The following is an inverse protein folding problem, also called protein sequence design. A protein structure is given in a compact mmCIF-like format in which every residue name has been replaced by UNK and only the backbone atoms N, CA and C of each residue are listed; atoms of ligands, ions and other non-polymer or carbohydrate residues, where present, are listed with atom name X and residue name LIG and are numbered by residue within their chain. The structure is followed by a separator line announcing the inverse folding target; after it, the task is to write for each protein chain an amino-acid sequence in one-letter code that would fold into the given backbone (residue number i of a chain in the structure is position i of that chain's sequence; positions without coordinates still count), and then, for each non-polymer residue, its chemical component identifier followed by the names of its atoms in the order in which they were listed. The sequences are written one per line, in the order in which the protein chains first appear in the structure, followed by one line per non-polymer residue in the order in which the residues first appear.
data_IF_235533577643
#
_entry.id   IF_235533577643
#
_cell.length_a   1.000
_cell.length_b   1.000
_cell.length_c   1.000
_cell.angle_alpha   90.00
_cell.angle_beta   90.00
_cell.angle_gamma   90.00
#
_symmetry.space_group_name_H-M   'P 1'
#
loop_
_entity.id
_entity.type
_entity.pdbx_description
1 polymer ?
#
# COMPACT_ATOMS: atom_id res chain seq x y z
N UNK A 1 173.34 161.35 -8.17
CA UNK A 1 172.35 160.81 -6.94
C UNK A 1 171.91 159.22 -7.29
N UNK A 2 172.69 158.73 -5.41
CA UNK A 2 172.29 157.31 -5.70
C UNK A 2 171.22 156.85 -4.98
N UNK A 3 170.17 157.63 -4.54
CA UNK A 3 169.25 157.62 -3.56
C UNK A 3 167.99 157.17 -4.20
N UNK A 4 167.40 157.53 -5.72
CA UNK A 4 166.33 157.41 -6.49
C UNK A 4 165.93 155.70 -6.69
N UNK A 5 167.03 155.16 -7.09
CA UNK A 5 167.04 153.76 -8.02
C UNK A 5 166.40 152.81 -6.96
N UNK A 6 167.06 152.86 -5.94
CA UNK A 6 166.75 151.80 -4.32
C UNK A 6 165.36 151.86 -4.05
N UNK A 7 164.83 153.23 -4.38
CA UNK A 7 163.27 153.38 -4.02
C UNK A 7 162.30 152.34 -5.11
N UNK A 8 162.81 152.81 -6.33
CA UNK A 8 162.27 151.90 -7.49
C UNK A 8 162.11 150.30 -7.19
N UNK A 9 162.97 149.73 -6.98
CA UNK A 9 163.50 148.50 -6.90
C UNK A 9 163.18 147.63 -5.35
N UNK A 10 162.66 148.78 -4.26
CA UNK A 10 162.00 148.37 -3.45
C UNK A 10 160.36 147.94 -4.12
N UNK A 11 160.00 148.83 -4.32
CA UNK A 11 158.70 149.37 -5.00
C UNK A 11 158.24 148.28 -6.27
N UNK A 12 159.00 147.63 -6.65
CA UNK A 12 159.36 146.83 -7.63
C UNK A 12 159.14 145.30 -7.37
N UNK A 13 160.17 145.27 -5.60
CA UNK A 13 159.65 143.85 -5.69
C UNK A 13 158.57 143.85 -4.29
N UNK A 14 158.24 144.53 -4.02
CA UNK A 14 156.98 144.83 -3.33
C UNK A 14 155.23 144.32 -4.30
N UNK A 15 155.17 145.35 -5.23
CA UNK A 15 154.63 144.26 -6.64
C UNK A 15 154.64 142.93 -6.64
N UNK A 16 155.85 142.77 -6.68
CA UNK A 16 156.11 140.77 -7.22
C UNK A 16 155.91 140.44 -6.29
N UNK A 17 155.63 140.55 -4.66
CA UNK A 17 155.07 139.74 -3.35
C UNK A 17 153.84 139.94 -3.31
N UNK A 18 153.19 140.65 -3.83
CA UNK A 18 151.48 141.29 -3.49
C UNK A 18 150.85 140.35 -4.98
N UNK A 19 151.40 140.21 -6.48
CA UNK A 19 151.11 139.38 -7.42
C UNK A 19 151.34 138.03 -6.91
N UNK A 20 152.30 137.88 -6.29
CA UNK A 20 152.80 136.36 -5.43
C UNK A 20 152.15 135.75 -4.35
N UNK A 21 151.75 136.50 -3.65
CA UNK A 21 150.23 136.72 -2.76
C UNK A 21 149.25 135.96 -3.48
N UNK A 22 148.78 137.39 -4.09
CA UNK A 22 147.21 136.79 -5.18
C UNK A 22 147.38 135.47 -6.15
N UNK A 23 148.48 135.22 -6.43
CA UNK A 23 148.65 134.15 -6.80
C UNK A 23 148.63 132.26 -6.35
N UNK A 24 149.17 132.99 -5.23
CA UNK A 24 149.05 131.66 -3.86
C UNK A 24 147.83 131.65 -3.33
N UNK A 25 147.27 132.72 -3.34
CA UNK A 25 145.45 132.82 -2.96
C UNK A 25 144.69 132.13 -3.61
N UNK A 26 144.89 132.24 -5.13
CA UNK A 26 144.15 132.09 -6.32
C UNK A 26 144.48 130.64 -6.44
N UNK A 27 145.80 130.07 -6.11
CA UNK A 27 145.73 128.44 -6.15
C UNK A 27 145.20 127.99 -5.25
N UNK A 28 145.41 128.76 -4.00
CA UNK A 28 144.50 127.84 -2.72
C UNK A 28 143.20 128.06 -2.80
N UNK A 29 142.72 128.98 -3.26
CA UNK A 29 140.84 128.99 -3.42
C UNK A 29 140.53 127.94 -4.80
N UNK A 30 141.58 127.74 -5.53
CA UNK A 30 141.63 126.50 -6.82
C UNK A 30 141.13 125.28 -6.20
N UNK A 31 142.32 124.92 -5.46
CA UNK A 31 142.46 123.84 -4.46
C UNK A 31 141.38 123.30 -3.68
N UNK A 32 141.07 124.24 -3.35
CA UNK A 32 139.96 124.41 -2.14
C UNK A 32 138.75 124.16 -3.25
N UNK A 33 138.42 124.31 -3.99
CA UNK A 33 137.62 125.01 -4.91
C UNK A 33 137.64 123.24 -5.09
N UNK A 34 138.80 122.51 -5.80
CA UNK A 34 138.68 121.18 -6.33
C UNK A 34 138.65 120.09 -5.05
N UNK A 35 139.29 120.02 -3.74
CA UNK A 35 138.84 119.61 -2.80
C UNK A 35 137.32 119.21 -2.58
N UNK A 36 136.89 120.47 -2.31
CA UNK A 36 135.06 120.55 -2.26
C UNK A 36 134.50 119.74 -3.16
N UNK A 37 135.11 120.11 -4.51
CA UNK A 37 134.02 119.34 -6.06
C UNK A 37 134.46 117.67 -5.16
N UNK A 38 135.89 116.80 -5.35
CA UNK A 38 136.19 115.70 -5.69
C UNK A 38 135.31 115.04 -3.93
N UNK A 39 135.44 115.90 -2.76
CA UNK A 39 134.44 115.83 -1.05
C UNK A 39 133.35 115.26 -2.08
N UNK A 40 132.59 116.64 -2.59
CA UNK A 40 131.15 115.93 -3.12
C UNK A 40 131.04 114.62 -3.92
N UNK A 41 131.87 114.58 -5.03
CA UNK A 41 131.75 113.55 -5.87
C UNK A 41 132.05 111.76 -5.09
N UNK A 42 132.73 112.28 -3.68
CA UNK A 42 132.93 110.97 -2.83
C UNK A 42 131.67 110.89 -2.20
N UNK A 43 131.02 111.39 -1.80
CA UNK A 43 129.81 111.82 -1.05
C UNK A 43 128.75 111.13 -2.16
N UNK A 44 128.87 111.84 -3.10
CA UNK A 44 127.88 111.58 -4.14
C UNK A 44 128.08 109.35 -4.52
N UNK A 45 129.40 109.64 -4.88
CA UNK A 45 129.63 107.70 -5.06
C UNK A 45 129.66 107.14 -3.93
N UNK A 46 129.15 107.44 -2.72
CA UNK A 46 129.08 106.45 -1.29
C UNK A 46 127.45 106.53 -1.75
N UNK A 47 126.96 107.92 -1.81
CA UNK A 47 125.71 107.29 -1.86
C UNK A 47 124.74 106.71 -3.06
N UNK A 48 125.41 106.74 -4.07
CA UNK A 48 124.97 105.62 -5.17
C UNK A 48 125.52 104.77 -4.87
N UNK A 49 126.73 104.29 -4.24
CA UNK A 49 127.44 102.42 -3.75
C UNK A 49 125.80 102.32 -2.55
N UNK A 50 125.64 103.01 -1.70
CA UNK A 50 124.62 102.40 -0.60
C UNK A 50 123.32 102.23 -1.62
N UNK A 51 122.67 103.39 -2.33
CA UNK A 51 121.55 102.76 -3.20
C UNK A 51 121.43 101.22 -4.02
N UNK A 52 122.88 100.95 -4.62
CA UNK A 52 123.17 100.27 -5.43
C UNK A 52 123.10 98.90 -5.04
N UNK A 53 123.15 98.92 -3.23
CA UNK A 53 123.55 97.55 -2.35
C UNK A 53 121.89 97.55 -1.73
N UNK A 54 121.27 98.58 -2.05
CA UNK A 54 119.48 98.67 -1.12
C UNK A 54 119.04 97.99 -2.82
N UNK A 55 118.73 98.58 -3.65
CA UNK A 55 118.75 97.40 -5.00
C UNK A 55 118.86 95.94 -5.19
N UNK A 56 120.00 96.21 -5.06
CA UNK A 56 120.91 94.29 -4.80
C UNK A 56 119.68 93.40 -4.06
N UNK A 57 119.55 94.22 -2.51
CA UNK A 57 118.79 93.32 -1.76
C UNK A 57 117.47 93.58 -2.08
N UNK A 58 117.01 94.39 -2.38
CA UNK A 58 115.72 94.31 -3.07
C UNK A 58 114.98 92.90 -4.14
N UNK A 59 116.21 93.44 -4.90
CA UNK A 59 116.00 92.25 -5.98
C UNK A 59 116.22 91.00 -5.71
N UNK A 60 116.78 90.91 -4.60
CA UNK A 60 117.25 89.34 -4.20
C UNK A 60 115.65 88.65 -3.28
N UNK A 61 115.37 90.09 -2.37
CA UNK A 61 113.91 90.04 -1.75
C UNK A 61 112.94 89.20 -2.41
N UNK A 62 112.34 90.61 -3.63
CA UNK A 62 111.58 89.89 -4.66
C UNK A 62 111.50 88.48 -5.80
N UNK A 63 112.91 88.42 -5.95
CA UNK A 63 113.05 86.84 -6.68
C UNK A 63 113.04 86.12 -5.75
N UNK A 64 112.97 86.18 -4.12
CA UNK A 64 112.70 85.08 -3.48
C UNK A 64 110.87 84.58 -2.74
N UNK A 65 110.40 86.60 -3.08
CA UNK A 65 108.62 86.46 -3.13
C UNK A 65 108.42 85.59 -4.64
N UNK A 66 108.53 86.06 -5.88
CA UNK A 66 108.16 85.38 -7.07
C UNK A 66 108.33 83.76 -7.01
N UNK A 67 109.82 83.48 -6.75
CA UNK A 67 109.73 82.15 -6.58
C UNK A 67 108.68 81.01 -5.93
N UNK A 68 109.08 82.08 -4.33
CA UNK A 68 107.99 81.70 -3.31
C UNK A 68 106.10 82.01 -3.86
N UNK A 69 105.92 82.92 -4.72
CA UNK A 69 104.55 82.68 -5.37
C UNK A 69 104.66 81.42 -6.68
N UNK A 70 105.34 81.57 -7.27
CA UNK A 70 105.27 80.44 -8.66
C UNK A 70 105.27 78.91 -7.85
N UNK A 71 106.12 78.75 -6.60
CA UNK A 71 105.24 77.48 -5.46
C UNK A 71 104.05 77.29 -5.31
N UNK A 72 104.17 78.33 -4.66
CA UNK A 72 102.44 77.96 -3.84
C UNK A 72 101.27 78.09 -5.35
N UNK A 73 101.30 78.54 -5.95
CA UNK A 73 100.51 78.99 -7.56
C UNK A 73 101.28 77.02 -7.96
N UNK A 74 102.03 76.42 -8.25
CA UNK A 74 101.96 75.60 -8.71
C UNK A 74 101.53 74.26 -7.64
N UNK A 75 101.69 74.81 -6.35
CA UNK A 75 101.48 73.28 -5.66
C UNK A 75 99.53 73.89 -5.70
N UNK A 76 99.21 74.90 -5.44
CA UNK A 76 97.49 75.29 -6.00
C UNK A 76 97.08 74.50 -7.21
N UNK A 77 97.69 74.87 -8.31
CA UNK A 77 97.31 74.19 -9.55
C UNK A 77 97.39 72.94 -9.62
N UNK A 78 98.17 71.61 -9.33
CA UNK A 78 98.56 70.02 -8.46
C UNK A 78 97.22 69.71 -7.63
N UNK A 79 97.08 70.79 -6.65
CA UNK A 79 95.92 70.37 -5.26
C UNK A 79 94.16 70.40 -7.15
N UNK A 80 94.16 71.65 -7.42
CA UNK A 80 93.05 71.53 -7.95
C UNK A 80 92.72 70.57 -9.24
N UNK A 81 94.13 70.22 -9.76
CA UNK A 81 94.22 69.27 -10.42
C UNK A 81 93.67 67.54 -10.16
N UNK A 82 93.84 67.58 -8.80
CA UNK A 82 93.51 66.52 -8.23
C UNK A 82 92.33 66.30 -7.61
N UNK A 83 91.92 67.40 -7.26
CA UNK A 83 90.36 67.51 -7.00
C UNK A 83 89.62 67.32 -8.12
N UNK A 84 89.97 68.19 -8.84
CA UNK A 84 88.54 67.54 -10.27
C UNK A 84 88.86 66.58 -10.75
N UNK A 85 90.08 65.67 -10.78
CA UNK A 85 89.89 64.44 -11.17
C UNK A 85 89.15 63.41 -10.13
N UNK A 86 89.42 63.54 -9.16
CA UNK A 86 88.61 63.09 -7.52
C UNK A 86 87.50 63.29 -8.21
N UNK A 87 86.55 64.25 -8.08
CA UNK A 87 85.58 64.39 -8.73
C UNK A 87 85.28 64.06 -9.86
N UNK A 88 85.67 64.34 -10.44
CA UNK A 88 85.02 63.28 -11.98
C UNK A 88 85.21 61.53 -12.11
N UNK A 89 86.32 60.99 -10.88
CA UNK A 89 85.69 59.85 -10.70
C UNK A 89 84.93 59.39 -9.89
N UNK A 90 84.46 60.33 -8.93
CA UNK A 90 82.86 59.90 -7.87
C UNK A 90 81.78 59.86 -9.25
N UNK A 91 81.69 61.20 -9.62
CA UNK A 91 80.82 61.45 -10.57
C UNK A 91 81.13 59.90 -11.56
N UNK A 92 81.48 60.04 -12.25
CA UNK A 92 81.73 58.79 -13.22
C UNK A 92 81.28 57.14 -12.40
N UNK A 93 81.82 57.01 -11.05
CA UNK A 93 81.72 56.12 -10.31
C UNK A 93 79.95 56.25 -9.96
N UNK A 94 79.42 57.32 -9.41
CA UNK A 94 78.12 57.68 -8.83
C UNK A 94 76.85 57.42 -10.23
N UNK A 95 77.08 57.95 -11.31
CA UNK A 95 76.62 57.56 -12.07
C UNK A 95 76.22 56.18 -12.76
N UNK A 96 77.60 55.29 -12.82
CA UNK A 96 77.69 53.79 -12.88
C UNK A 96 77.03 53.20 -11.89
N UNK A 97 76.78 53.52 -11.03
CA UNK A 97 76.12 53.19 -9.77
C UNK A 97 74.91 52.95 -10.33
N UNK A 98 74.12 54.13 -10.19
CA UNK A 98 72.66 54.59 -10.55
C UNK A 98 72.53 54.07 -11.90
N UNK A 99 73.08 54.06 -12.94
CA UNK A 99 72.79 52.77 -13.91
C UNK A 99 72.97 51.55 -13.79
N UNK A 100 73.38 50.62 -12.83
CA UNK A 100 73.78 49.71 -12.73
C UNK A 100 72.45 49.33 -11.51
N UNK A 101 72.47 50.33 -10.76
CA UNK A 101 70.79 50.09 -9.96
C UNK A 101 69.73 50.08 -11.00
N UNK A 102 69.27 50.74 -11.67
CA UNK A 102 68.36 51.38 -13.05
C UNK A 102 68.31 49.74 -13.75
N UNK A 103 69.05 49.25 -14.00
CA UNK A 103 69.36 48.06 -14.63
C UNK A 103 68.98 46.92 -14.05
N UNK A 104 69.23 46.73 -12.78
CA UNK A 104 68.70 45.77 -11.73
C UNK A 104 67.27 45.54 -11.49
N UNK A 105 66.91 47.46 -11.19
CA UNK A 105 65.52 47.51 -11.04
C UNK A 105 64.50 47.10 -12.19
N UNK A 106 64.99 47.56 -13.39
CA UNK A 106 64.13 47.27 -14.46
C UNK A 106 64.29 45.36 -14.48
N UNK A 107 65.44 44.83 -14.39
CA UNK A 107 65.00 43.09 -14.39
C UNK A 107 64.25 42.61 -13.32
N UNK A 108 64.35 43.29 -12.07
CA UNK A 108 63.10 42.90 -11.00
C UNK A 108 62.27 43.06 -11.44
N UNK A 109 61.44 44.53 -11.92
CA UNK A 109 60.24 44.72 -12.69
C UNK A 109 59.50 43.68 -13.79
N UNK A 110 60.60 43.35 -14.39
CA UNK A 110 60.22 42.78 -15.31
C UNK A 110 59.76 41.11 -14.84
N UNK A 111 60.93 40.54 -13.95
CA UNK A 111 60.53 39.10 -13.55
C UNK A 111 59.43 39.22 -12.53
N UNK A 112 58.94 40.67 -11.63
CA UNK A 112 57.86 40.61 -11.37
C UNK A 112 56.75 40.35 -12.10
N UNK A 113 56.50 41.48 -13.30
CA UNK A 113 55.83 41.08 -14.21
C UNK A 113 55.29 39.75 -14.67
N UNK A 114 56.46 38.75 -14.82
CA UNK A 114 56.26 37.43 -15.54
C UNK A 114 56.03 36.47 -14.08
N UNK A 115 55.98 36.59 -12.96
CA UNK A 115 55.41 36.07 -11.79
C UNK A 115 54.57 36.47 -11.63
N UNK A 116 53.88 37.48 -12.06
CA UNK A 116 52.15 38.13 -11.71
C UNK A 116 51.51 37.70 -12.64
N UNK A 117 52.03 37.66 -13.82
CA UNK A 117 50.89 37.14 -15.39
C UNK A 117 51.18 35.38 -15.09
N UNK A 118 52.08 34.62 -14.40
CA UNK A 118 51.96 33.24 -13.93
C UNK A 118 51.28 32.94 -13.32
N UNK A 119 50.77 33.82 -12.26
CA UNK A 119 50.35 34.08 -10.94
C UNK A 119 48.61 33.58 -11.71
N UNK A 120 48.35 34.37 -12.68
CA UNK A 120 47.30 35.10 -12.91
C UNK A 120 46.39 33.79 -13.82
N UNK A 121 47.48 33.69 -14.53
CA UNK A 121 47.67 32.09 -15.71
C UNK A 121 47.00 30.80 -14.65
N UNK A 122 47.52 30.60 -13.59
CA UNK A 122 47.51 29.52 -12.87
C UNK A 122 46.41 29.76 -12.14
N UNK A 123 45.75 31.45 -11.82
CA UNK A 123 44.87 30.93 -10.95
C UNK A 123 43.39 31.34 -12.02
N UNK A 124 43.44 31.55 -13.15
CA UNK A 124 42.41 31.48 -14.27
C UNK A 124 42.28 29.57 -14.57
N UNK A 125 43.32 28.96 -14.69
CA UNK A 125 43.63 27.39 -14.63
C UNK A 125 42.70 26.52 -13.74
N UNK A 126 43.29 27.21 -12.75
CA UNK A 126 42.40 26.22 -11.43
C UNK A 126 40.83 27.00 -11.17
N UNK A 127 41.14 28.08 -11.35
CA UNK A 127 39.32 28.16 -11.66
C UNK A 127 38.53 27.77 -12.77
N UNK A 128 38.78 27.26 -14.10
CA UNK A 128 38.63 26.70 -15.49
C UNK A 128 38.58 25.62 -14.69
N UNK A 129 39.68 24.69 -14.12
CA UNK A 129 39.43 23.27 -13.77
C UNK A 129 38.18 23.04 -12.31
N UNK A 130 37.49 23.97 -11.78
CA UNK A 130 37.05 24.13 -10.16
C UNK A 130 36.00 24.05 -11.01
N UNK A 131 35.71 25.00 -12.02
CA UNK A 131 34.27 25.10 -12.73
C UNK A 131 34.18 24.03 -13.59
N UNK A 132 35.18 23.12 -14.40
CA UNK A 132 34.60 21.81 -15.07
C UNK A 132 34.37 20.92 -13.85
N UNK A 133 34.93 20.73 -12.93
CA UNK A 133 34.42 19.90 -11.74
C UNK A 133 32.75 20.00 -11.35
N UNK A 134 33.07 20.77 -10.77
CA UNK A 134 31.40 21.70 -10.46
C UNK A 134 30.48 21.18 -11.37
N UNK A 135 30.49 21.38 -12.37
CA UNK A 135 29.65 21.16 -13.90
C UNK A 135 29.46 19.46 -13.75
N UNK A 136 30.45 18.71 -13.88
CA UNK A 136 30.72 17.40 -13.84
C UNK A 136 29.88 17.05 -12.05
N UNK A 137 30.01 17.67 -11.08
CA UNK A 137 29.24 17.38 -9.94
C UNK A 137 27.85 17.48 -10.70
N UNK A 138 27.41 18.57 -10.75
CA UNK A 138 25.71 19.20 -10.88
C UNK A 138 25.45 17.37 -11.72
N UNK A 139 25.87 17.47 -12.94
CA UNK A 139 25.83 16.56 -14.11
C UNK A 139 25.69 15.02 -13.25
N UNK A 140 26.67 14.48 -12.23
CA UNK A 140 26.31 13.42 -11.66
C UNK A 140 25.72 13.31 -10.67
N UNK A 141 24.89 14.27 -10.13
CA UNK A 141 24.18 14.17 -8.56
C UNK A 141 22.62 14.84 -10.12
N UNK A 142 22.61 15.05 -10.69
CA UNK A 142 21.19 15.18 -11.40
C UNK A 142 21.18 14.04 -12.04
N UNK A 143 22.04 13.02 -12.45
CA UNK A 143 22.12 11.30 -13.30
C UNK A 143 21.48 10.75 -11.78
N UNK A 144 21.84 11.12 -10.83
CA UNK A 144 21.70 10.07 -9.66
C UNK A 144 20.17 10.14 -8.97
N UNK A 145 19.85 11.35 -9.26
CA UNK A 145 18.62 11.60 -8.34
C UNK A 145 17.49 11.45 -9.32
N UNK A 146 17.93 11.51 -11.02
CA UNK A 146 17.07 10.52 -12.04
C UNK A 146 17.12 9.37 -11.72
N UNK A 147 18.34 8.02 -11.29
CA UNK A 147 18.24 7.16 -11.02
C UNK A 147 18.02 6.41 -9.93
N UNK A 148 17.82 7.16 -9.14
CA UNK A 148 16.56 7.30 -7.38
C UNK A 148 15.03 7.43 -7.43
N UNK A 149 14.62 8.47 -8.72
CA UNK A 149 13.64 8.45 -8.81
C UNK A 149 13.14 7.42 -9.55
N UNK A 150 13.47 6.74 -10.68
CA UNK A 150 13.25 5.58 -11.49
C UNK A 150 13.26 4.65 -10.64
N UNK A 151 14.22 4.02 -9.68
CA UNK A 151 14.17 3.34 -8.67
C UNK A 151 12.76 3.36 -7.52
N UNK A 152 12.60 4.29 -7.23
CA UNK A 152 10.99 4.50 -6.22
C UNK A 152 10.15 4.10 -7.42
N UNK A 153 10.23 4.62 -8.30
CA UNK A 153 9.07 4.10 -9.89
C UNK A 153 8.83 2.57 -10.08
N UNK A 154 9.80 1.98 -9.65
CA UNK A 154 10.10 0.79 -10.18
C UNK A 154 9.79 -0.20 -9.07
N UNK A 155 10.12 0.45 -7.77
CA UNK A 155 9.92 -0.48 -6.96
C UNK A 155 8.27 -0.42 -6.26
N UNK A 156 7.34 0.95 -6.51
CA UNK A 156 6.51 0.99 -5.98
C UNK A 156 5.16 0.16 -7.10
N UNK A 157 5.88 0.33 -8.55
CA UNK A 157 5.60 -0.58 -8.96
C UNK A 157 5.29 -2.14 -8.95
N UNK A 158 6.71 -2.14 -8.52
CA UNK A 158 6.61 -4.30 -8.12
C UNK A 158 5.88 -3.84 -6.99
N UNK A 159 5.80 -3.30 -5.80
CA UNK A 159 4.70 -3.55 -4.98
C UNK A 159 3.17 -3.74 -5.16
N UNK A 160 2.81 -2.90 -6.47
CA UNK A 160 1.38 -3.07 -6.35
C UNK A 160 1.55 -4.65 -7.55
N UNK A 161 2.30 -4.62 -8.21
CA UNK A 161 2.25 -6.31 -8.87
C UNK A 161 2.36 -7.02 -8.02
N UNK A 162 3.07 -7.29 -6.75
CA UNK A 162 2.92 -8.23 -5.46
C UNK A 162 1.62 -8.22 -4.91
N UNK A 163 1.21 -6.81 -4.68
CA UNK A 163 -0.34 -7.13 -3.95
C UNK A 163 -1.47 -7.89 -5.15
N UNK A 164 -1.29 -7.04 -6.18
CA UNK A 164 -1.89 -7.97 -7.66
C UNK A 164 -1.97 -9.47 -7.57
N UNK A 165 -0.49 -9.80 -7.24
CA UNK A 165 -0.13 -11.39 -6.75
C UNK A 165 -0.65 -11.96 -6.02
N UNK A 166 -0.83 -11.50 -4.76
CA UNK A 166 -1.24 -11.71 -3.47
C UNK A 166 -2.79 -11.94 -3.70
N UNK A 167 -3.61 -10.72 -3.78
CA UNK A 167 -4.62 -10.72 -4.15
C UNK A 167 -5.23 -11.67 -5.47
N UNK A 168 -4.93 -12.18 -6.18
CA UNK A 168 -5.62 -13.13 -6.91
C UNK A 168 -4.61 -14.41 -6.52
N UNK A 169 -4.06 -14.63 -5.93
CA UNK A 169 -3.52 -15.89 -4.98
C UNK A 169 -4.62 -16.11 -4.14
N UNK A 170 -5.51 -15.22 -3.67
CA UNK A 170 -6.25 -15.21 -2.60
C UNK A 170 -7.72 -15.81 -3.12
N UNK A 171 -7.93 -15.10 -4.38
CA UNK A 171 -9.47 -14.92 -4.97
C UNK A 171 -9.13 -16.84 -5.84
N UNK A 172 -8.04 -17.66 -6.19
CA UNK A 172 -7.91 -18.53 -6.77
C UNK A 172 -8.00 -19.43 -5.33
N UNK A 173 -7.69 -19.14 -4.21
CA UNK A 173 -7.64 -20.33 -3.16
C UNK A 173 -9.27 -20.15 -2.45
N UNK A 174 -10.12 -19.16 -3.19
CA UNK A 174 -11.41 -19.16 -2.73
C UNK A 174 -12.35 -19.68 -3.61
N UNK A 175 -12.12 -19.79 -5.23
CA UNK A 175 -12.42 -20.62 -6.13
C UNK A 175 -12.30 -21.86 -5.93
N UNK A 176 -10.54 -22.61 -5.42
CA UNK A 176 -10.69 -24.29 -5.13
C UNK A 176 -11.46 -24.54 -3.94
N UNK A 177 -11.69 -23.80 -3.24
CA UNK A 177 -12.77 -24.12 -1.83
C UNK A 177 -13.95 -24.39 -2.74
N UNK A 178 -14.75 -23.09 -3.03
CA UNK A 178 -15.73 -23.12 -4.54
C UNK A 178 -16.37 -24.90 -4.96
N UNK A 179 -15.11 -24.78 -5.56
CA UNK A 179 -14.93 -26.17 -6.01
C UNK A 179 -15.09 -27.59 -5.46
N UNK A 180 -14.22 -27.25 -4.35
CA UNK A 180 -14.41 -28.60 -3.44
C UNK A 180 -15.90 -28.55 -3.02
N UNK A 181 -16.23 -27.54 -2.28
CA UNK A 181 -17.60 -27.86 -1.73
C UNK A 181 -18.34 -28.05 -2.67
N UNK A 182 -18.60 -27.33 -4.04
CA UNK A 182 -19.48 -28.15 -4.86
C UNK A 182 -19.51 -29.27 -5.49
N UNK A 183 -18.18 -30.11 -5.37
CA UNK A 183 -18.29 -31.30 -5.73
C UNK A 183 -18.49 -32.20 -4.55
N UNK A 184 -18.89 -32.01 -3.07
CA UNK A 184 -18.83 -32.22 -1.87
C UNK A 184 -20.53 -32.35 -1.77
N UNK A 185 -20.90 -31.44 -2.47
CA UNK A 185 -22.32 -31.11 -2.60
C UNK A 185 -23.59 -32.20 -3.68
N UNK A 186 -22.62 -31.70 -4.78
CA UNK A 186 -22.73 -32.89 -6.01
C UNK A 186 -22.92 -35.15 -5.79
N UNK A 187 -21.72 -34.88 -4.83
CA UNK A 187 -21.67 -36.43 -4.33
C UNK A 187 -22.71 -36.69 -3.14
N UNK A 188 -22.74 -35.50 -2.79
CA UNK A 188 -24.06 -36.00 -1.63
C UNK A 188 -25.07 -35.62 -2.26
N UNK A 189 -25.38 -35.19 -3.50
CA UNK A 189 -26.26 -35.36 -4.50
C UNK A 189 -26.59 -36.67 -4.97
N UNK A 190 -25.79 -37.01 -5.64
CA UNK A 190 -25.68 -38.51 -6.37
C UNK A 190 -26.28 -39.36 -5.32
N UNK A 191 -25.68 -39.29 -3.58
CA UNK A 191 -25.65 -40.59 -3.07
C UNK A 191 -27.22 -40.57 -2.72
N UNK A 192 -27.91 -39.31 -2.43
CA UNK A 192 -29.52 -39.37 -2.30
C UNK A 192 -30.49 -39.52 -3.58
N UNK A 193 -29.66 -39.44 -5.05
CA UNK A 193 -30.05 -40.30 -5.92
C UNK A 193 -30.07 -41.76 -5.88
N UNK A 194 -29.06 -41.88 -5.81
CA UNK A 194 -28.98 -43.62 -5.55
C UNK A 194 -29.92 -44.25 -4.54
N UNK A 195 -30.12 -43.43 -3.33
CA UNK A 195 -30.59 -43.68 -2.39
C UNK A 195 -31.99 -44.27 -2.97
N UNK A 196 -32.89 -42.82 -3.34
CA UNK A 196 -34.13 -42.84 -3.57
C UNK A 196 -34.43 -43.82 -4.96
N UNK A 197 -33.29 -44.06 -5.76
CA UNK A 197 -33.36 -45.33 -7.05
C UNK A 197 -33.42 -46.66 -6.19
N UNK A 198 -32.68 -46.55 -4.97
CA UNK A 198 -32.80 -48.01 -4.73
C UNK A 198 -34.31 -48.83 -3.94
N UNK A 199 -34.69 -47.27 -3.00
CA UNK A 199 -36.18 -47.12 -2.48
C UNK A 199 -37.33 -47.83 -3.29
N UNK A 200 -37.34 -46.86 -4.53
CA UNK A 200 -38.14 -46.81 -5.83
C UNK A 200 -37.97 -48.38 -6.17
N UNK A 201 -36.53 -49.07 -6.37
CA UNK A 201 -36.83 -50.36 -7.08
C UNK A 201 -37.15 -51.15 -6.09
N UNK A 202 -36.87 -50.98 -4.77
CA UNK A 202 -37.62 -52.01 -4.11
C UNK A 202 -39.28 -52.07 -3.44
N UNK A 203 -39.61 -50.73 -3.55
CA UNK A 203 -40.80 -50.77 -3.81
C UNK A 203 -41.68 -51.49 -5.07
N UNK A 204 -40.92 -51.20 -6.17
CA UNK A 204 -40.99 -51.81 -7.31
C UNK A 204 -41.18 -53.12 -7.49
N UNK A 205 -40.62 -53.81 -6.63
CA UNK A 205 -40.17 -55.12 -6.50
C UNK A 205 -41.45 -55.47 -5.66
N UNK A 206 -41.41 -55.36 -4.40
CA UNK A 206 -42.90 -55.46 -3.57
C UNK A 206 -43.91 -55.16 -4.06
N UNK A 207 -44.33 -54.49 -4.74
CA UNK A 207 -45.83 -54.12 -5.91
C UNK A 207 -45.99 -55.64 -6.60
N UNK A 208 -44.74 -55.78 -7.55
CA UNK A 208 -44.93 -56.78 -8.27
C UNK A 208 -45.10 -58.52 -7.61
N UNK A 209 -44.44 -58.35 -6.55
CA UNK A 209 -44.78 -59.35 -5.78
C UNK A 209 -46.38 -59.99 -5.20
N UNK A 210 -46.71 -58.57 -4.84
CA UNK A 210 -48.17 -58.20 -5.16
C UNK A 210 -49.01 -58.58 -5.73
N UNK A 211 -48.91 -58.22 -6.72
CA UNK A 211 -49.50 -58.29 -8.22
C UNK A 211 -49.38 -59.85 -8.40
N UNK A 212 -48.28 -60.74 -8.37
CA UNK A 212 -47.85 -62.00 -8.45
C UNK A 212 -49.20 -62.39 -7.57
N UNK A 213 -49.44 -62.20 -6.20
CA UNK A 213 -50.21 -63.13 -5.56
C UNK A 213 -51.58 -62.69 -5.77
N UNK A 214 -51.70 -61.64 -5.91
CA UNK A 214 -53.50 -61.06 -6.79
C UNK A 214 -53.56 -61.72 -7.68
N UNK A 215 -52.57 -61.92 -8.55
CA UNK A 215 -52.98 -63.22 -9.73
C UNK A 215 -53.55 -64.41 -9.50
N UNK A 216 -52.55 -65.04 -8.88
CA UNK A 216 -52.39 -66.64 -8.22
C UNK A 216 -54.26 -66.55 -7.06
N UNK A 217 -54.49 -65.44 -6.86
CA UNK A 217 -56.11 -65.32 -5.80
C UNK A 217 -56.75 -65.44 -6.77
N UNK A 218 -56.51 -64.46 -7.81
CA UNK A 218 -58.03 -64.49 -8.79
C UNK A 218 -57.79 -65.74 -9.82
N UNK A 219 -56.95 -66.54 -10.05
CA UNK A 219 -56.53 -67.95 -10.39
C UNK A 219 -57.97 -68.64 -9.50
N UNK A 220 -57.14 -68.87 -8.45
CA UNK A 220 -58.38 -69.61 -7.50
C UNK A 220 -59.53 -69.25 -7.77
N UNK A 221 -59.86 -67.75 -7.34
CA UNK A 221 -61.37 -67.54 -7.53
C UNK A 221 -62.05 -67.94 -8.92
N UNK A 222 -61.30 -67.85 -9.62
CA UNK A 222 -61.55 -68.33 -11.05
C UNK A 222 -61.74 -69.69 -11.51
N UNK A 223 -61.04 -70.61 -10.76
CA UNK A 223 -61.06 -72.04 -10.77
C UNK A 223 -62.21 -72.71 -9.24
N UNK A 224 -62.42 -71.25 -8.93
CA UNK A 224 -63.77 -71.79 -7.47
C UNK A 224 -64.80 -71.54 -7.68
N UNK A 225 -65.02 -70.43 -8.69
CA UNK A 225 -66.20 -70.21 -9.48
C UNK A 225 -66.47 -70.95 -10.69
N UNK A 226 -65.59 -71.67 -11.70
CA UNK A 226 -65.62 -72.36 -12.53
C UNK A 226 -66.50 -74.22 -11.88
N UNK A 227 -66.01 -74.37 -10.06
CA UNK A 227 -66.19 -75.42 -9.82
C UNK A 227 -68.03 -75.34 -9.37
N UNK A 228 -68.53 -74.09 -8.79
CA UNK A 228 -69.31 -73.82 -8.56
C UNK A 228 -70.61 -73.18 -9.46
N UNK A 229 -69.77 -73.07 -10.92
CA UNK A 229 -70.77 -73.22 -11.88
C UNK A 229 -70.76 -74.54 -12.34
N UNK A 230 -70.17 -75.24 -12.83
CA UNK A 230 -69.98 -76.76 -12.86
C UNK A 230 -71.57 -77.60 -12.02
N UNK A 231 -70.85 -77.11 -10.80
CA UNK A 231 -72.02 -77.85 -9.62
C UNK A 231 -73.45 -77.19 -9.53
N UNK A 232 -73.40 -76.28 -9.95
CA UNK A 232 -74.79 -75.26 -10.66
C UNK A 232 -75.43 -76.06 -11.65
N UNK A 233 -74.74 -76.30 -12.72
CA UNK A 233 -75.25 -76.86 -14.24
C UNK A 233 -75.88 -78.72 -13.53
N UNK A 234 -74.62 -79.11 -13.29
CA UNK A 234 -75.30 -80.50 -12.26
C UNK A 234 -76.50 -80.91 -11.61
N UNK A 235 -77.02 -79.38 -10.73
CA UNK A 235 -77.36 -79.48 -9.59
C UNK A 235 -79.35 -78.98 -10.52
N UNK A 236 -78.78 -78.19 -11.52
CA UNK A 236 -79.80 -78.09 -12.62
C UNK A 236 -80.06 -79.17 -13.43
N UNK A 237 -79.11 -79.93 -14.04
CA UNK A 237 -79.55 -81.06 -14.29
C UNK A 237 -80.37 -82.44 -13.49
N UNK A 238 -80.39 -82.22 -12.41
CA UNK A 238 -80.46 -83.23 -11.69
C UNK A 238 -81.87 -83.06 -11.18
N UNK A 239 -82.56 -81.44 -11.13
CA UNK A 239 -83.46 -80.59 -11.26
C UNK A 239 -84.04 -81.05 -12.29
N UNK A 240 -84.58 -81.16 -13.59
CA UNK A 240 -84.78 -81.28 -14.61
C UNK A 240 -84.92 -82.87 -14.57
N UNK A 241 -84.26 -83.60 -13.94
CA UNK A 241 -84.61 -84.94 -14.11
C UNK A 241 -85.75 -84.88 -12.92
N UNK A 242 -85.28 -84.91 -11.39
CA UNK A 242 -86.34 -85.12 -10.59
C UNK A 242 -87.89 -84.11 -11.22
N UNK A 243 -87.84 -83.09 -11.92
CA UNK A 243 -89.02 -82.68 -12.52
C UNK A 243 -89.85 -83.48 -13.65
N UNK A 244 -88.96 -84.07 -14.93
CA UNK A 244 -89.60 -84.87 -15.29
C UNK A 244 -89.76 -85.92 -15.26
N UNK A 245 -89.16 -86.62 -13.76
CA UNK A 245 -89.85 -88.04 -12.87
C UNK A 245 -91.20 -87.58 -12.50
N UNK A 246 -91.20 -86.18 -12.39
CA UNK A 246 -92.59 -85.30 -11.07
C UNK A 246 -93.61 -85.19 -12.37
N UNK A 247 -93.52 -85.03 -13.48
CA UNK A 247 -93.92 -85.00 -14.52
C UNK A 247 -94.80 -86.45 -14.98
N UNK A 248 -93.78 -87.26 -15.22
CA UNK A 248 -93.75 -89.05 -15.34
C UNK A 248 -94.97 -89.36 -14.38
N UNK A 249 -94.72 -89.20 -12.82
CA UNK A 249 -95.60 -89.68 -12.17
C UNK A 249 -96.47 -88.84 -11.82
N UNK A 250 -97.08 -87.34 -12.05
CA UNK A 250 -98.15 -87.21 -12.08
C UNK A 250 -99.20 -87.11 -13.33
N UNK A 251 -98.23 -87.53 -14.21
CA UNK A 251 -99.03 -88.04 -15.48
C UNK A 251 -99.69 -89.68 -15.32
N UNK A 252 -98.93 -90.28 -14.89
CA UNK A 252 -99.37 -91.80 -14.39
C UNK A 252 -100.12 -91.53 -12.99
N UNK A 253 -100.21 -90.55 -11.93
CA UNK A 253 -101.20 -90.22 -11.07
C UNK A 253 -102.71 -89.75 -12.04
N UNK A 254 -102.36 -88.72 -13.10
CA UNK A 254 -103.77 -87.99 -13.93
C UNK A 254 -104.24 -89.61 -14.58
N UNK A 255 -103.41 -90.00 -15.33
CA UNK A 255 -103.69 -91.61 -15.91
C UNK A 255 -104.37 -92.62 -15.10
N UNK A 256 -104.07 -92.99 -13.64
CA UNK A 256 -105.14 -93.18 -12.94
C UNK A 256 -105.93 -92.71 -12.22
N UNK A 257 -106.28 -91.63 -11.95
CA UNK A 257 -107.01 -90.14 -12.11
C UNK A 257 -108.09 -90.50 -13.10
N UNK A 258 -108.35 -90.56 -14.18
CA UNK A 258 -108.76 -90.42 -15.21
C UNK A 258 -109.12 -92.10 -15.74
N UNK A 259 -109.04 -92.83 -15.26
CA UNK A 259 -109.13 -94.35 -15.01
C UNK A 259 -109.91 -94.88 -13.57
N UNK A 260 -109.97 -94.15 -12.59
CA UNK A 260 -110.41 -93.99 -11.10
C UNK A 260 -111.72 -93.29 -10.90
N UNK A 261 -111.99 -92.26 -12.21
CA UNK A 261 -113.00 -91.32 -11.93
C UNK A 261 -114.34 -92.09 -12.47
N UNK A 262 -114.03 -92.67 -13.45
CA UNK A 262 -115.23 -94.25 -14.22
C UNK A 262 -115.71 -94.58 -12.77
N UNK A 263 -115.53 -94.63 -11.69
CA UNK A 263 -115.98 -96.04 -10.17
C UNK A 263 -115.44 -95.43 -8.80
N UNK A 264 -116.12 -94.37 -7.94
CA UNK A 264 -117.11 -94.70 -7.11
C UNK A 264 -118.07 -94.12 -6.88
N UNK A 265 -119.02 -94.49 -5.85
CA UNK A 265 -120.29 -93.56 -5.65
C UNK A 265 -120.10 -93.01 -4.58
N UNK A 266 -120.90 -91.49 -4.33
CA UNK A 266 -121.78 -91.17 -3.42
C UNK A 266 -121.63 -91.59 -1.50
N UNK A 267 -121.09 -90.87 -0.85
CA UNK A 267 -121.64 -91.12 1.04
C UNK A 267 -122.80 -89.92 1.33
N UNK A 268 -124.02 -90.39 1.57
CA UNK A 268 -124.38 -89.84 2.34
C UNK A 268 -125.08 -90.22 3.45
N UNK A 269 -124.94 -89.24 4.89
CA UNK A 269 -124.86 -89.39 6.33
C UNK A 269 -126.41 -89.43 6.34
N UNK A 270 -126.98 -90.04 7.00
CA UNK A 270 -128.37 -90.33 7.27
C UNK A 270 -129.01 -89.48 8.96
N UNK A 271 -129.75 -88.08 7.98
CA UNK A 271 -130.07 -87.63 9.32
C UNK A 271 -130.34 -88.07 10.81
N UNK A 272 -131.02 -89.53 10.89
CA UNK A 272 -131.24 -90.29 11.46
C UNK A 272 -130.07 -90.99 12.33
N UNK A 273 -128.71 -90.88 11.99
CA UNK A 273 -127.85 -91.27 12.96
C UNK A 273 -127.48 -89.95 13.14
N UNK A 274 -127.14 -88.98 12.54
CA UNK A 274 -126.78 -87.73 12.94
C UNK A 274 -127.69 -87.10 14.01
N UNK A 275 -128.87 -87.23 14.48
CA UNK A 275 -129.38 -86.63 15.87
C UNK A 275 -129.62 -87.80 16.73
N UNK A 276 -129.12 -89.31 16.63
CA UNK A 276 -128.54 -89.96 17.88
C UNK A 276 -127.22 -89.78 18.47
N UNK A 277 -126.66 -89.34 17.25
CA UNK A 277 -124.87 -88.58 17.82
C UNK A 277 -125.05 -87.50 18.65
N UNK A 278 -125.94 -86.43 18.05
CA UNK A 278 -126.30 -84.86 19.14
C UNK A 278 -126.79 -85.65 20.10
N UNK A 279 -128.00 -86.63 20.34
CA UNK A 279 -128.19 -86.65 21.34
C UNK A 279 -127.28 -87.47 22.39
N UNK A 280 -126.03 -88.54 21.78
CA UNK A 280 -125.77 -89.01 22.98
C UNK A 280 -124.57 -88.43 23.57
N UNK A 281 -124.30 -86.89 22.57
CA UNK A 281 -123.46 -86.02 23.45
C UNK A 281 -123.84 -85.04 24.45
N UNK A 282 -125.52 -84.72 24.16
CA UNK A 282 -125.73 -84.06 25.16
C UNK A 282 -126.72 -84.62 26.44
N UNK A 283 -126.51 -86.39 26.67
CA UNK A 283 -127.06 -87.24 27.43
C UNK A 283 -125.83 -88.28 28.36
N UNK A 284 -124.74 -88.09 27.73
CA UNK A 284 -123.39 -88.67 27.90
C UNK A 284 -122.77 -88.00 29.94
N UNK A 285 -122.36 -88.59 30.10
CA UNK A 285 -121.63 -87.91 31.49
C UNK A 285 -120.48 -86.94 31.17
N UNK A 286 -119.99 -85.99 31.53
CA UNK A 286 -119.14 -85.40 31.65
C UNK A 286 -117.64 -85.90 31.10
N UNK A 287 -117.20 -87.09 31.64
CA UNK A 287 -116.05 -87.67 31.45
C UNK A 287 -116.14 -88.40 30.22
N UNK A 288 -117.27 -88.66 29.74
CA UNK A 288 -117.59 -89.31 28.15
C UNK A 288 -117.62 -88.19 26.73
N UNK A 289 -117.95 -86.97 27.40
CA UNK A 289 -118.30 -85.76 26.01
C UNK A 289 -117.20 -85.75 25.41
N UNK A 290 -115.57 -85.33 25.65
CA UNK A 290 -114.81 -85.38 24.69
C UNK A 290 -114.94 -86.08 23.52
N UNK A 291 -115.26 -87.53 24.14
CA UNK A 291 -114.75 -88.86 22.97
C UNK A 291 -115.98 -88.67 21.79
N UNK A 292 -116.64 -88.24 22.30
CA UNK A 292 -118.32 -88.64 21.50
C UNK A 292 -118.18 -87.05 20.86
N UNK A 293 -117.24 -85.62 20.97
CA UNK A 293 -116.77 -84.82 20.16
C UNK A 293 -116.07 -85.02 19.72
N UNK A 294 -114.89 -85.99 19.41
CA UNK A 294 -113.77 -86.13 18.77
C UNK A 294 -114.51 -87.34 17.60
N UNK A 295 -115.98 -88.07 17.91
CA UNK A 295 -116.23 -89.10 16.81
C UNK A 295 -117.54 -87.90 16.14
N UNK A 296 -117.89 -87.67 16.90
CA UNK A 296 -118.84 -86.19 16.18
C UNK A 296 -118.10 -85.70 14.61
N UNK A 297 -116.93 -84.91 15.23
CA UNK A 297 -116.10 -84.33 14.25
C UNK A 297 -115.47 -85.62 13.13
N UNK A 298 -115.32 -86.55 13.62
CA UNK A 298 -115.02 -87.39 12.67
C UNK A 298 -115.87 -88.17 11.37
N UNK A 299 -116.75 -88.49 11.91
CA UNK A 299 -117.75 -88.53 11.08
C UNK A 299 -118.36 -87.46 10.56
N UNK A 300 -117.83 -86.51 10.61
CA UNK A 300 -118.56 -85.10 9.82
C UNK A 300 -117.82 -84.87 8.58
N UNK A 301 -116.47 -85.19 9.29
CA UNK A 301 -115.29 -85.32 7.72
C UNK A 301 -114.57 -83.75 8.21
N UNK A 302 -114.39 -83.51 9.20
CA UNK A 302 -113.24 -82.49 9.53
C UNK A 302 -111.94 -82.89 9.64
N UNK A 303 -110.83 -81.67 8.89
CA UNK A 303 -109.70 -82.26 8.94
C UNK A 303 -108.93 -82.28 9.85
N UNK A 304 -107.67 -83.45 10.16
CA UNK A 304 -107.17 -83.43 10.85
C UNK A 304 -106.61 -82.56 12.28
N UNK A 305 -106.61 -81.49 11.32
CA UNK A 305 -105.93 -79.90 12.24
C UNK A 305 -107.06 -79.53 13.01
N UNK A 306 -108.32 -79.98 12.85
CA UNK A 306 -109.30 -79.19 13.46
C UNK A 306 -109.57 -79.80 14.22
N UNK A 307 -109.89 -81.36 14.33
CA UNK A 307 -109.68 -82.08 15.25
C UNK A 307 -108.50 -82.69 16.35
N UNK A 308 -107.57 -82.18 16.16
CA UNK A 308 -106.40 -81.66 16.34
C UNK A 308 -106.78 -80.29 17.67
N UNK A 309 -107.61 -79.07 17.11
CA UNK A 309 -107.71 -77.96 17.47
C UNK A 309 -108.91 -78.18 18.68
N UNK A 310 -109.87 -79.09 18.53
CA UNK A 310 -110.75 -79.96 19.31
C UNK A 310 -110.24 -79.82 20.66
N UNK A 311 -108.94 -81.26 20.45
CA UNK A 311 -108.74 -81.86 21.86
C UNK A 311 -107.62 -80.60 22.29
N UNK A 312 -106.99 -79.70 22.09
CA UNK A 312 -106.02 -78.98 21.93
C UNK A 312 -106.83 -77.41 22.91
N UNK A 313 -107.84 -77.51 22.44
CA UNK A 313 -108.60 -76.71 23.15
C UNK A 313 -108.94 -77.40 25.02
N UNK A 314 -109.27 -78.37 25.49
CA UNK A 314 -109.49 -79.48 25.81
C UNK A 314 -108.08 -79.38 27.55
N UNK A 315 -106.60 -79.35 26.88
CA UNK A 315 -105.84 -79.39 27.42
C UNK A 315 -104.75 -78.47 27.73
N UNK A 316 -104.83 -77.48 28.60
CA UNK A 316 -104.19 -76.18 28.54
C UNK A 316 -103.21 -76.47 29.84
N UNK A 317 -102.20 -75.81 29.74
CA UNK A 317 -101.00 -74.73 30.97
C UNK A 317 -99.31 -75.34 30.49
N UNK A 318 -98.99 -74.03 30.01
CA UNK A 318 -97.23 -73.87 30.88
C UNK A 318 -96.00 -74.46 30.26
N UNK A 319 -95.09 -74.57 30.53
CA UNK A 319 -94.18 -73.15 30.83
C UNK A 319 -92.63 -73.25 30.87
N UNK A 320 -91.92 -72.40 30.38
CA UNK A 320 -90.20 -73.16 29.92
C UNK A 320 -89.15 -72.43 30.69
N UNK A 321 -87.51 -72.82 30.46
CA UNK A 321 -86.72 -72.53 31.46
C UNK A 321 -85.28 -71.93 30.96
N UNK A 322 -84.28 -71.12 31.24
CA UNK A 322 -82.88 -70.39 31.34
C UNK A 322 -81.67 -70.85 30.23
N UNK A 323 -80.82 -70.85 30.24
CA UNK A 323 -79.84 -68.93 31.19
C UNK A 323 -78.87 -68.53 30.39
N UNK A 324 -78.05 -67.56 30.98
CA UNK A 324 -77.67 -67.04 31.85
C UNK A 324 -77.49 -64.92 31.67
N UNK A 325 -76.78 -64.23 32.47
CA UNK A 325 -75.88 -64.05 33.49
C UNK A 325 -74.30 -63.67 32.94
N UNK A 326 -73.36 -62.51 33.80
CA UNK A 326 -73.49 -61.75 34.82
C UNK A 326 -73.21 -60.45 34.71
N UNK A 327 -72.05 -59.88 35.90
CA UNK A 327 -71.55 -58.69 35.66
C UNK A 327 -70.89 -58.59 37.43
N UNK A 328 -70.07 -57.56 37.12
CA UNK A 328 -69.76 -56.06 38.34
C UNK A 328 -69.03 -54.93 38.25
N UNK A 329 -69.33 -54.22 38.24
CA UNK A 329 -69.15 -52.54 39.27
C UNK A 329 -67.39 -51.81 38.45
N UNK A 330 -67.29 -50.81 39.23
CA UNK A 330 -66.46 -49.50 38.66
C UNK A 330 -65.70 -48.36 39.94
N UNK A 331 -64.92 -47.48 39.63
CA UNK A 331 -65.63 -46.61 39.70
C UNK A 331 -65.01 -45.68 38.10
N UNK A 332 -65.05 -44.17 38.01
CA UNK A 332 -65.53 -43.35 37.18
C UNK A 332 -63.60 -42.61 37.36
N UNK A 333 -63.09 -42.32 36.08
CA UNK A 333 -62.64 -40.94 35.56
C UNK A 333 -62.50 -41.09 34.24
N UNK A 334 -63.73 -40.70 33.56
CA UNK A 334 -63.74 -40.00 32.38
C UNK A 334 -63.34 -38.84 31.73
N UNK A 335 -61.89 -38.64 31.74
CA UNK A 335 -61.62 -37.66 30.46
C UNK A 335 -62.06 -37.89 29.22
N UNK A 336 -62.56 -36.64 28.62
CA UNK A 336 -63.00 -36.74 27.38
C UNK A 336 -61.48 -36.64 26.55
N UNK A 337 -61.42 -37.04 25.23
CA UNK A 337 -60.73 -37.01 23.90
C UNK A 337 -60.03 -35.80 23.56
N UNK A 338 -61.21 -34.88 23.61
CA UNK A 338 -61.49 -33.15 23.65
C UNK A 338 -59.99 -33.00 24.19
N UNK A 339 -59.65 -32.95 25.80
CA UNK A 339 -58.91 -32.79 26.91
C UNK A 339 -58.23 -33.68 26.48
N UNK A 340 -57.64 -34.50 26.40
CA UNK A 340 -56.38 -34.98 25.40
C UNK A 340 -56.10 -34.35 24.72
N UNK A 341 -56.76 -33.79 22.91
CA UNK A 341 -56.63 -32.81 22.19
C UNK A 341 -56.03 -31.66 22.55
N UNK A 342 -56.69 -30.77 23.64
CA UNK A 342 -56.52 -29.82 24.02
C UNK A 342 -55.09 -29.59 24.86
N UNK A 343 -54.61 -31.16 25.85
CA UNK A 343 -53.35 -31.40 26.24
C UNK A 343 -51.94 -31.65 25.46
N UNK A 344 -52.44 -31.51 24.13
CA UNK A 344 -51.39 -32.35 23.22
C UNK A 344 -50.63 -30.60 22.48
N UNK A 345 -52.02 -29.93 22.25
CA UNK A 345 -52.39 -28.33 21.73
C UNK A 345 -50.94 -27.29 22.57
N UNK A 346 -51.58 -27.71 23.99
CA UNK A 346 -50.47 -27.18 24.66
C UNK A 346 -49.21 -27.80 24.74
N UNK A 347 -48.77 -28.63 24.71
CA UNK A 347 -47.52 -29.83 24.81
C UNK A 347 -46.47 -28.88 23.83
N UNK A 348 -47.26 -28.90 22.06
CA UNK A 348 -46.51 -28.46 20.92
C UNK A 348 -46.21 -26.90 20.91
N UNK A 349 -47.05 -25.86 21.42
CA UNK A 349 -47.09 -24.45 21.31
C UNK A 349 -45.82 -23.68 22.58
N UNK A 350 -45.02 -24.34 22.92
CA UNK A 350 -44.30 -24.03 23.63
C UNK A 350 -42.91 -24.75 23.43
N UNK A 351 -42.60 -24.65 22.38
CA UNK A 351 -41.27 -24.75 21.92
C UNK A 351 -40.48 -23.18 20.92
N UNK A 352 -40.19 -22.74 21.75
CA UNK A 352 -39.97 -21.43 20.97
C UNK A 352 -38.53 -21.36 19.72
N UNK A 353 -38.79 -20.23 18.71
CA UNK A 353 -37.58 -20.17 17.28
C UNK A 353 -36.52 -19.89 18.19
N UNK A 354 -35.50 -21.02 17.46
CA UNK A 354 -34.43 -21.10 17.46
C UNK A 354 -33.24 -20.06 16.59
N UNK A 355 -33.16 -19.10 17.11
CA UNK A 355 -32.60 -17.99 16.90
C UNK A 355 -31.34 -18.18 16.80
N UNK A 356 -30.37 -17.71 16.09
CA UNK A 356 -28.65 -17.84 15.92
C UNK A 356 -27.84 -17.69 16.94
N UNK A 357 -26.92 -18.53 17.55
CA UNK A 357 -26.25 -17.68 18.42
C UNK A 357 -25.29 -16.68 18.20
N UNK A 358 -25.06 -15.60 18.25
CA UNK A 358 -24.48 -14.69 18.11
C UNK A 358 -23.33 -14.29 19.84
N UNK A 359 -22.08 -15.14 19.81
CA UNK A 359 -21.70 -14.43 20.67
C UNK A 359 -20.72 -13.27 20.78
N UNK A 360 -20.97 -12.08 21.25
CA UNK A 360 -20.13 -11.50 21.54
C UNK A 360 -18.47 -11.64 21.79
N UNK A 361 -17.63 -11.40 21.10
CA UNK A 361 -16.32 -11.43 21.56
C UNK A 361 -15.65 -10.42 22.23
N UNK A 362 -15.19 -10.19 22.80
CA UNK A 362 -14.55 -9.21 24.14
C UNK A 362 -13.43 -8.81 23.01
N UNK A 363 -13.63 -7.60 22.58
CA UNK A 363 -12.59 -6.11 22.31
C UNK A 363 -11.53 -5.85 23.34
N UNK A 364 -10.81 -5.63 23.52
CA UNK A 364 -10.21 -4.69 24.96
C UNK A 364 -10.02 -3.33 24.58
N UNK A 365 -9.72 -2.65 25.74
CA UNK A 365 -9.59 -1.19 25.47
C UNK A 365 -8.34 -0.73 25.14
N UNK A 366 -8.17 -0.10 24.37
CA UNK A 366 -7.25 0.68 23.98
C UNK A 366 -7.81 2.05 23.61
N UNK A 367 -7.35 3.32 24.71
CA UNK A 367 -7.38 4.74 25.33
C UNK A 367 -6.99 5.76 23.37
N UNK A 368 -7.77 6.44 23.61
CA UNK A 368 -7.87 7.88 22.68
C UNK A 368 -6.48 8.17 21.77
N UNK A 369 -6.81 8.39 21.15
CA UNK A 369 -6.47 10.06 20.37
C UNK A 369 -7.79 10.58 19.42
N UNK A 370 -8.14 11.75 19.52
CA UNK A 370 -8.91 12.29 18.86
C UNK A 370 -8.11 13.91 18.12
N UNK A 371 -8.35 13.65 16.79
CA UNK A 371 -8.28 14.79 16.12
C UNK A 371 -9.32 15.16 15.00
N UNK A 372 -9.82 16.28 14.75
CA UNK A 372 -10.81 16.86 14.11
C UNK A 372 -10.81 17.32 12.73
N UNK A 373 -11.57 16.37 11.82
CA UNK A 373 -11.70 16.36 10.77
C UNK A 373 -12.18 17.88 9.63
N UNK A 374 -11.14 18.45 9.68
CA UNK A 374 -11.53 19.74 8.88
C UNK A 374 -12.04 19.30 7.49
N UNK A 375 -12.91 19.45 7.35
CA UNK A 375 -13.97 19.66 5.31
C UNK A 375 -13.03 21.13 4.98
N UNK A 376 -12.58 20.98 4.11
CA UNK A 376 -11.86 22.04 3.20
C UNK A 376 -12.17 21.85 1.58
N UNK A 377 -13.41 22.24 0.97
CA UNK A 377 -13.67 22.38 -0.65
C UNK A 377 -12.78 23.54 -0.59
N UNK A 378 -12.03 23.17 -1.68
CA UNK A 378 -11.36 24.30 -2.84
C UNK A 378 -11.50 23.93 -4.07
N UNK A 379 -12.42 24.77 -4.81
CA UNK A 379 -12.71 24.41 -6.52
C UNK A 379 -11.33 25.01 -6.93
N UNK A 380 -11.15 25.10 -8.16
CA UNK A 380 -10.14 25.15 -8.71
C UNK A 380 -10.18 24.54 -10.37
N UNK A 381 -10.82 24.99 -11.35
CA UNK A 381 -11.03 24.74 -12.29
C UNK A 381 -9.87 25.14 -13.41
N UNK A 382 -8.85 24.92 -13.23
CA UNK A 382 -7.42 25.20 -13.83
C UNK A 382 -7.09 24.12 -15.03
N UNK A 383 -7.60 22.73 -15.35
CA UNK A 383 -6.11 21.76 -15.45
C UNK A 383 -6.97 21.32 -17.13
N UNK A 384 -7.67 22.27 -17.75
CA UNK A 384 -7.81 21.88 -18.93
C UNK A 384 -7.44 22.96 -20.27
N UNK A 385 -6.17 23.67 -20.08
CA UNK A 385 -5.42 24.51 -20.86
C UNK A 385 -4.12 23.98 -21.17
N UNK A 386 -3.54 22.98 -20.90
CA UNK A 386 -2.43 22.41 -20.96
C UNK A 386 -2.48 21.29 -22.05
N UNK A 387 -3.42 20.92 -23.18
CA UNK A 387 -3.91 19.58 -23.52
C UNK A 387 -3.60 20.16 -25.05
N UNK A 388 -3.84 21.75 -25.50
CA UNK A 388 -3.77 22.19 -27.32
C UNK A 388 -2.69 22.98 -27.28
N UNK A 389 -1.19 22.78 -27.31
CA UNK A 389 -0.07 22.88 -28.22
C UNK A 389 1.00 22.34 -28.62
N UNK A 390 0.45 21.65 -29.46
CA UNK A 390 1.59 20.98 -30.28
C UNK A 390 1.77 21.11 -32.03
#
# INVERSE_FOLDING_TARGET
MHFFQTSVQVTEAEKLRIELIALVEQKHNESLKYHTQLQAALAEKKSQSATFATYTDNLSILKNELKNCMETRDKALRECERLRNHLLVMEETSTKEALAGEERETELRQRIRILEQKTEESADSVIESANAYERQITELTDELDLMRNEKISIVDRLREREKTLADTKVALSNLQNVLRDIGVDHEAQVLQYENTIAELKKSMENLNLEIVQFKRTQETIEAEKQLLENRTVYLKEEIIKKNAMIEELEASLEEHAQVAVASVSSYTIDDQVLRQLFMSYFTADKDKQPEIAVLLASVLGYSQEEIAKINAANHSSSRGWFGFGGSSKLPQQNISLAEQFVRFLEKESLITPHSLPVQPSEEKETIRSSIPLKCSRTSSAADLNSILNT
#
